data_IF_008456619313
#
_entry.id   IF_008456619313
#
_cell.length_a   1.000
_cell.length_b   1.000
_cell.length_c   1.000
_cell.angle_alpha   90.00
_cell.angle_beta   90.00
_cell.angle_gamma   90.00
#
_symmetry.space_group_name_H-M   'P 1'
#
loop_
_entity.id
_entity.type
_entity.pdbx_description
1 polymer ?
#
# COMPACT_ATOMS: atom_id res chain seq x y z
N UNK A 1 -20.06 42.89 35.03
CA UNK A 1 -20.36 42.74 33.74
C UNK A 1 -18.99 42.78 33.13
N UNK A 2 -18.73 41.64 32.96
CA UNK A 2 -17.00 41.41 31.83
C UNK A 2 -16.90 41.84 30.75
N UNK A 3 -15.91 42.81 30.32
CA UNK A 3 -15.93 43.32 28.86
C UNK A 3 -15.99 41.62 27.60
N UNK A 4 -16.75 42.35 26.65
CA UNK A 4 -16.87 41.28 25.65
C UNK A 4 -15.55 41.20 24.61
N UNK A 5 -14.68 40.21 24.53
CA UNK A 5 -14.08 40.10 24.13
C UNK A 5 -13.30 40.73 22.59
N UNK A 6 -12.41 41.25 22.14
CA UNK A 6 -12.25 42.10 21.07
C UNK A 6 -12.29 40.89 19.61
N UNK A 7 -12.74 40.76 18.31
CA UNK A 7 -12.37 40.11 17.12
C UNK A 7 -11.06 39.62 17.10
N UNK A 8 -9.94 40.65 17.37
CA UNK A 8 -8.53 40.26 17.72
C UNK A 8 -8.62 38.93 18.34
N UNK A 9 -8.65 38.94 19.63
CA UNK A 9 -8.63 37.99 20.33
C UNK A 9 -9.21 36.62 20.40
N UNK A 10 -10.45 36.88 19.83
CA UNK A 10 -10.48 35.85 19.11
C UNK A 10 -10.39 34.69 18.27
N UNK A 11 -9.46 35.66 17.02
CA UNK A 11 -8.31 34.99 16.23
C UNK A 11 -7.19 34.93 16.70
N UNK A 12 -6.46 35.64 17.79
CA UNK A 12 -5.15 35.05 18.14
C UNK A 12 -5.93 33.66 19.27
N UNK A 13 -6.87 33.01 19.75
CA UNK A 13 -7.13 32.21 20.67
C UNK A 13 -7.50 31.11 19.56
N UNK A 14 -8.05 31.27 18.28
CA UNK A 14 -8.53 30.11 16.95
C UNK A 14 -7.26 30.26 16.46
N UNK A 15 -6.09 30.82 16.21
CA UNK A 15 -4.98 29.98 15.60
C UNK A 15 -4.20 29.91 16.75
N UNK A 16 -4.01 29.79 18.21
CA UNK A 16 -3.09 28.74 19.33
C UNK A 16 -3.87 27.94 19.35
N UNK A 17 -5.01 27.49 18.93
CA UNK A 17 -6.03 26.36 18.69
C UNK A 17 -5.69 25.16 17.56
N UNK A 18 -5.07 26.33 16.64
CA UNK A 18 -4.90 25.56 15.71
C UNK A 18 -3.83 23.41 15.93
N UNK A 19 -3.98 22.73 16.30
CA UNK A 19 -2.90 21.54 16.50
C UNK A 19 -2.53 21.61 15.09
N UNK A 20 -0.75 21.16 15.24
CA UNK A 20 -0.01 20.93 14.03
C UNK A 20 -0.88 19.86 13.33
N UNK A 21 -1.44 19.93 12.51
CA UNK A 21 -1.86 18.77 11.35
C UNK A 21 -0.46 17.95 10.97
N UNK A 22 -0.63 16.92 11.48
CA UNK A 22 0.53 15.77 11.13
C UNK A 22 0.44 15.22 10.50
N UNK A 23 1.43 15.52 9.48
CA UNK A 23 1.40 15.11 8.13
C UNK A 23 1.04 13.57 8.16
N UNK A 24 -0.34 13.36 6.96
CA UNK A 24 -0.66 11.79 7.33
C UNK A 24 0.57 10.95 6.30
N UNK A 25 1.38 10.41 7.00
CA UNK A 25 2.28 9.28 6.64
C UNK A 25 2.00 8.13 5.58
N UNK A 26 2.50 8.37 4.43
CA UNK A 26 2.40 7.72 3.24
C UNK A 26 2.21 6.24 3.83
N UNK A 27 1.38 5.13 3.94
CA UNK A 27 1.75 3.71 4.59
C UNK A 27 2.57 2.98 3.78
N UNK A 28 3.84 2.33 4.24
CA UNK A 28 4.25 1.41 3.93
C UNK A 28 3.41 -0.29 3.52
N UNK A 29 3.67 -0.39 2.44
CA UNK A 29 2.69 -1.75 2.03
C UNK A 29 3.44 -2.94 1.99
N UNK A 30 4.51 -2.78 1.35
CA UNK A 30 5.32 -3.66 1.25
C UNK A 30 6.51 -3.86 0.42
N UNK A 31 6.87 -4.46 -0.75
CA UNK A 31 7.85 -5.02 -1.45
C UNK A 31 8.04 -4.98 -2.79
N UNK A 32 8.32 -4.82 -4.02
CA UNK A 32 8.26 -5.52 -5.43
C UNK A 32 9.98 -5.57 -5.74
N UNK A 33 9.73 -6.75 -6.60
CA UNK A 33 11.51 -6.49 -7.00
C UNK A 33 11.32 -6.32 -8.64
N UNK A 34 11.75 -5.55 -9.15
CA UNK A 34 12.30 -4.78 -10.67
C UNK A 34 13.74 -5.15 -11.06
N UNK A 35 13.49 -5.18 -12.26
CA UNK A 35 14.62 -5.38 -13.20
C UNK A 35 14.64 -4.45 -14.37
N UNK A 36 15.51 -3.42 -14.39
CA UNK A 36 15.44 -2.01 -15.32
C UNK A 36 14.02 -1.26 -14.79
N UNK A 37 12.73 -1.61 -16.06
CA UNK A 37 11.84 -0.85 -16.22
C UNK A 37 10.98 -2.40 -16.23
N UNK A 38 10.91 -3.61 -16.02
CA UNK A 38 10.50 -4.56 -15.41
C UNK A 38 10.37 -4.87 -14.29
N UNK A 39 8.82 -4.84 -13.39
CA UNK A 39 8.55 -5.51 -12.53
C UNK A 39 7.96 -6.97 -12.16
N UNK A 40 8.38 -8.07 -11.51
CA UNK A 40 8.20 -8.99 -11.12
C UNK A 40 6.43 -9.25 -11.36
N UNK A 41 5.84 -10.07 -11.98
CA UNK A 41 4.61 -10.02 -11.61
C UNK A 41 3.73 -11.63 -11.86
N UNK A 42 2.68 -11.65 -11.72
CA UNK A 42 1.95 -12.58 -11.83
C UNK A 42 1.00 -12.59 -12.67
N UNK A 43 1.40 -12.68 -14.05
CA UNK A 43 0.44 -12.61 -15.29
C UNK A 43 0.39 -11.33 -15.19
N UNK A 44 -0.64 -10.27 -15.46
CA UNK A 44 -0.44 -8.73 -15.36
C UNK A 44 -0.45 -8.17 -14.47
N UNK A 45 -0.42 -8.91 -12.70
CA UNK A 45 -0.32 -8.21 -11.95
C UNK A 45 0.49 -8.74 -11.04
N UNK A 46 0.72 -6.83 -10.77
CA UNK A 46 2.66 -7.34 -9.76
C UNK A 46 2.72 -7.29 -8.26
N UNK A 47 3.50 -7.78 -8.07
CA UNK A 47 3.69 -9.04 -7.11
C UNK A 47 4.19 -7.87 -5.64
N UNK A 48 3.39 -7.81 -4.83
CA UNK A 48 3.92 -7.28 -3.41
C UNK A 48 3.93 -8.08 -2.52
N UNK A 49 5.23 -8.30 -1.90
CA UNK A 49 5.04 -9.20 -0.45
C UNK A 49 5.29 -8.11 1.20
N UNK A 50 5.02 -8.47 1.87
CA UNK A 50 5.03 -7.97 3.61
C UNK A 50 6.72 -8.04 3.90
N UNK A 51 7.91 -8.45 3.12
CA UNK A 51 9.14 -8.41 3.67
C UNK A 51 10.02 -8.64 2.40
N UNK A 52 11.23 -8.04 2.36
CA UNK A 52 12.34 -8.51 1.22
C UNK A 52 12.47 -9.82 1.20
N UNK A 53 12.77 -10.57 2.41
CA UNK A 53 12.79 -11.92 2.65
C UNK A 53 11.53 -12.71 2.01
N UNK A 54 10.51 -12.46 2.10
CA UNK A 54 9.44 -13.47 1.18
C UNK A 54 9.56 -12.90 -0.14
N UNK A 55 9.76 -11.85 -0.37
CA UNK A 55 10.07 -11.46 -1.99
C UNK A 55 10.90 -12.27 -2.46
N UNK A 56 12.26 -12.34 -1.72
CA UNK A 56 13.56 -13.50 -1.84
C UNK A 56 13.01 -15.10 -2.24
N UNK A 57 12.10 -15.36 -1.53
CA UNK A 57 11.54 -16.91 -1.47
C UNK A 57 10.47 -17.33 -2.20
N UNK A 58 9.79 -15.61 -3.21
CA UNK A 58 9.15 -16.24 -4.08
C UNK A 58 9.95 -16.15 -5.34
N UNK A 59 11.11 -15.43 -5.66
CA UNK A 59 12.07 -15.17 -6.73
C UNK A 59 12.54 -16.37 -6.87
N UNK A 60 13.26 -17.06 -5.75
CA UNK A 60 13.94 -18.56 -5.49
C UNK A 60 11.92 -19.91 -6.07
N UNK A 61 11.62 -19.70 -5.41
CA UNK A 61 9.97 -20.17 -5.69
C UNK A 61 9.55 -20.59 -7.71
N UNK A 62 10.14 -19.35 -8.43
CA UNK A 62 9.83 -19.38 -9.47
C UNK A 62 11.30 -19.10 -10.36
N UNK A 63 12.36 -19.73 -10.19
CA UNK A 63 14.06 -19.83 -10.55
C UNK A 63 14.34 -18.65 -11.28
N UNK A 64 14.16 -17.59 -10.36
CA UNK A 64 14.10 -16.42 -10.72
C UNK A 64 15.30 -15.95 -10.08
N UNK A 65 16.41 -15.61 -10.35
CA UNK A 65 17.87 -15.14 -9.82
C UNK A 65 17.69 -13.40 -8.91
N UNK A 66 17.72 -13.50 -7.42
CA UNK A 66 17.86 -12.23 -6.67
C UNK A 66 18.40 -11.01 -6.97
N UNK A 67 19.85 -11.86 -7.68
CA UNK A 67 20.39 -10.70 -7.99
C UNK A 67 20.19 -10.45 -8.79
N UNK A 68 19.59 -10.31 -9.91
CA UNK A 68 19.49 -9.33 -10.99
C UNK A 68 18.33 -8.65 -10.98
N UNK A 69 17.70 -8.29 -9.82
CA UNK A 69 16.25 -7.22 -9.68
C UNK A 69 16.76 -6.84 -8.47
N UNK A 70 16.42 -5.64 -8.36
CA UNK A 70 16.02 -4.51 -7.24
C UNK A 70 15.02 -4.90 -6.28
N UNK A 71 15.01 -4.87 -5.24
CA UNK A 71 13.89 -5.10 -4.32
C UNK A 71 13.47 -3.55 -3.65
N UNK A 72 12.66 -3.40 -3.84
CA UNK A 72 12.28 -2.14 -3.13
C UNK A 72 10.95 -1.76 -2.76
N UNK A 73 10.93 -1.22 -1.52
CA UNK A 73 9.45 -0.78 -0.93
C UNK A 73 8.69 -0.21 -1.53
N UNK A 74 7.49 0.06 -1.12
CA UNK A 74 6.18 0.16 -1.78
C UNK A 74 5.52 1.21 -0.95
N UNK A 75 4.51 2.24 -1.07
CA UNK A 75 3.68 2.70 -0.18
C UNK A 75 2.16 2.63 -0.79
N UNK A 76 1.31 3.27 -0.53
CA UNK A 76 0.01 2.79 -0.55
C UNK A 76 -0.33 4.26 -1.73
N UNK A 77 0.69 4.96 -1.74
CA UNK A 77 0.26 6.25 -2.84
C UNK A 77 0.65 5.88 -4.20
N UNK A 78 1.87 5.20 -4.22
CA UNK A 78 2.43 4.36 -5.28
C UNK A 78 1.58 3.48 -5.70
N UNK A 79 1.04 2.44 -5.18
CA UNK A 79 0.03 1.01 -5.33
C UNK A 79 -1.34 2.03 -5.99
N UNK A 80 -2.40 2.83 -5.14
CA UNK A 80 -3.17 3.13 -5.89
C UNK A 80 -2.78 4.19 -6.80
N UNK A 81 -1.87 4.84 -6.92
CA UNK A 81 -1.75 5.57 -8.27
C UNK A 81 -2.10 4.49 -9.47
N UNK A 82 -1.02 3.29 -9.26
CA UNK A 82 -1.24 1.79 -10.32
C UNK A 82 -2.24 1.51 -10.65
N UNK A 83 -3.44 1.10 -9.65
CA UNK A 83 -4.07 0.60 -9.86
C UNK A 83 -5.63 1.94 -10.31
N UNK A 84 -5.25 3.15 -10.59
CA UNK A 84 -5.86 4.08 -11.17
C UNK A 84 -5.53 4.85 -12.36
N UNK A 85 -4.69 3.58 -13.03
CA UNK A 85 -4.20 3.49 -14.26
C UNK A 85 -4.39 2.27 -15.05
N UNK A 86 -5.20 1.53 -14.36
CA UNK A 86 -5.79 -0.06 -14.57
C UNK A 86 -4.81 -1.09 -14.47
N UNK A 87 -3.56 -1.29 -13.30
CA UNK A 87 -3.01 -1.70 -13.09
C UNK A 87 -2.97 -2.65 -12.11
N UNK A 88 -3.11 -3.80 -12.04
CA UNK A 88 -3.72 -5.29 -11.07
C UNK A 88 -2.27 -5.35 -10.62
N UNK A 89 -2.39 -5.89 -8.78
CA UNK A 89 -1.57 -6.26 -7.68
C UNK A 89 -1.96 -7.18 -7.31
N UNK A 90 -1.12 -8.17 -6.98
CA UNK A 90 -1.06 -9.03 -6.05
C UNK A 90 -0.63 -9.45 -4.75
N UNK A 91 -0.92 -9.40 -3.75
CA UNK A 91 -0.63 -9.16 -2.16
C UNK A 91 -0.64 -10.02 -1.36
N UNK A 92 0.45 -10.76 -1.05
CA UNK A 92 0.69 -11.83 0.22
C UNK A 92 -0.24 -11.49 1.18
N UNK A 93 -0.55 -12.00 2.47
CA UNK A 93 -1.18 -12.03 3.75
C UNK A 93 -0.75 -10.82 4.43
N UNK A 94 1.13 -11.03 4.44
CA UNK A 94 1.03 -9.25 5.65
C UNK A 94 1.16 -7.83 4.73
N UNK A 95 1.19 -8.46 3.06
CA UNK A 95 1.17 -6.87 2.37
C UNK A 95 -0.40 -5.92 2.38
N UNK A 96 -1.00 -7.44 1.86
CA UNK A 96 -2.37 -7.58 1.94
C UNK A 96 -3.31 -6.53 3.55
N UNK A 97 -2.94 -7.24 4.13
CA UNK A 97 -3.44 -6.63 5.81
C UNK A 97 -3.59 -5.25 6.10
N UNK A 98 -1.61 -4.58 5.39
CA UNK A 98 -1.37 -3.40 5.54
C UNK A 98 -2.34 -2.30 4.24
N UNK A 99 -2.33 -2.71 2.97
CA UNK A 99 -2.92 -2.02 1.96
C UNK A 99 -4.56 -2.13 2.52
N UNK A 100 -5.33 -3.31 3.37
CA UNK A 100 -6.47 -2.80 3.49
C UNK A 100 -7.15 -1.75 3.74
N UNK A 101 -6.54 -1.46 5.60
CA UNK A 101 -6.48 0.21 6.12
C UNK A 101 -6.84 0.89 5.34
N UNK A 102 -5.96 1.50 4.65
CA UNK A 102 -5.64 2.80 3.49
C UNK A 102 -6.77 2.51 1.97
N UNK A 103 -6.45 1.13 2.04
CA UNK A 103 -7.87 1.07 0.92
C UNK A 103 -8.76 1.47 1.34
N UNK A 104 -9.91 1.44 2.16
CA UNK A 104 -10.88 1.56 2.41
C UNK A 104 -11.04 3.03 2.74
N UNK A 105 -10.09 3.46 3.62
CA UNK A 105 -9.99 4.96 3.92
C UNK A 105 -10.17 5.64 2.44
N UNK A 106 -9.48 5.10 0.86
CA UNK A 106 -9.87 5.57 -0.36
C UNK A 106 -11.24 4.92 -1.02
N UNK A 107 -12.01 4.60 -0.41
CA UNK A 107 -13.23 3.91 -0.90
C UNK A 107 -13.42 2.73 -1.83
N UNK A 108 -12.05 1.82 -1.64
CA UNK A 108 -12.02 0.52 -2.40
C UNK A 108 -12.58 -0.29 -1.39
N UNK A 109 -13.26 -1.13 -2.21
CA UNK A 109 -14.15 -2.33 -1.63
C UNK A 109 -12.97 -3.17 -1.18
N UNK A 110 -12.86 -3.77 0.07
CA UNK A 110 -11.82 -4.85 0.52
C UNK A 110 -12.46 -5.65 1.11
N UNK A 111 -12.04 -6.96 1.34
CA UNK A 111 -13.13 -8.23 1.86
C UNK A 111 -11.64 -8.57 2.86
N UNK A 112 -12.29 -9.14 4.01
CA UNK A 112 -11.27 -10.40 4.53
C UNK A 112 -11.14 -11.49 3.48
N UNK A 113 -10.19 -11.89 3.74
CA UNK A 113 -9.53 -12.94 2.65
C UNK A 113 -8.52 -14.21 3.61
N UNK A 114 -9.16 -15.28 3.40
CA UNK A 114 -8.74 -16.71 3.47
C UNK A 114 -7.23 -17.04 3.11
N UNK A 115 -6.01 -16.89 3.97
CA UNK A 115 -4.67 -17.59 3.22
C UNK A 115 -4.00 -18.88 3.95
N UNK A 116 -5.26 -19.40 4.50
CA UNK A 116 -5.30 -21.21 4.90
C UNK A 116 -4.58 -21.85 3.58
N UNK A 117 -4.59 -21.70 2.40
CA UNK A 117 -4.70 -22.50 1.68
C UNK A 117 -3.46 -21.50 0.35
N UNK A 118 -2.05 -21.98 0.88
CA UNK A 118 -0.86 -21.30 0.05
C UNK A 118 -1.10 -21.91 -1.30
N UNK A 119 -1.82 -22.49 -1.80
CA UNK A 119 -1.93 -22.93 -3.33
C UNK A 119 -0.90 -23.97 -3.69
N UNK A 120 -0.69 -24.01 -5.16
CA UNK A 120 0.57 -24.79 -5.97
C UNK A 120 1.83 -24.30 -5.84
N UNK A 121 2.11 -22.76 -5.62
CA UNK A 121 2.74 -22.29 -5.53
C UNK A 121 3.38 -21.73 -4.03
N UNK A 122 2.46 -22.54 -2.63
CA UNK A 122 2.88 -22.32 -1.19
C UNK A 122 2.93 -20.50 -0.92
N UNK A 123 2.48 -20.11 -1.68
CA UNK A 123 1.99 -18.51 -1.51
C UNK A 123 0.82 -18.41 -1.95
N UNK A 124 -0.28 -17.99 -0.90
CA UNK A 124 -1.14 -17.41 -1.58
C UNK A 124 -1.38 -15.71 -1.68
N UNK A 125 -1.56 -15.44 -2.87
CA UNK A 125 -2.01 -13.90 -3.31
C UNK A 125 -3.49 -13.73 -3.68
N UNK A 126 -3.79 -12.37 -3.29
CA UNK A 126 -5.25 -11.47 -3.42
C UNK A 126 -4.66 -10.45 -4.27
N UNK A 127 -5.29 -11.09 -5.37
CA UNK A 127 -5.50 -9.65 -6.54
C UNK A 127 -6.21 -8.70 -6.19
N UNK A 128 -5.89 -7.43 -6.24
CA UNK A 128 -6.46 -6.14 -6.65
C UNK A 128 -6.78 -5.61 -7.97
N UNK A 129 -8.01 -4.88 -8.40
CA UNK A 129 -7.55 -4.40 -9.69
C UNK A 129 -9.10 -3.16 -9.24
N UNK A 130 -8.97 -2.31 -10.28
CA UNK A 130 -10.26 -1.00 -10.42
C UNK A 130 -10.95 -1.90 -11.61
N UNK A 131 -11.70 -2.20 -11.16
CA UNK A 131 -13.02 -2.33 -12.10
C UNK A 131 -13.71 -1.43 -12.77
N UNK A 132 -13.16 -0.16 -13.37
CA UNK A 132 -14.22 0.53 -13.70
C UNK A 132 -12.78 1.82 -14.92
N UNK A 133 -12.78 1.76 -16.11
CA UNK A 133 -12.55 2.81 -16.97
C UNK A 133 -13.67 3.02 -17.75
#
# INVERSE_FOLDING_TARGET
MAPRPSKQDLRKRLLKRRRPVRPVQDPSIGYFARQDMEVLCDGDACVITGSVEEMKSLMRIRLVEPSDYIIRGTTFSEIHGGLKRGGAYCFNELAYSRFMAPAQAAGIQMEEQDFSDPGPTGIHFVRIELLDF
#
